data_IF_630675776527
#
_entry.id   IF_630675776527
#
_cell.length_a   1.000
_cell.length_b   1.000
_cell.length_c   1.000
_cell.angle_alpha   90.00
_cell.angle_beta   90.00
_cell.angle_gamma   90.00
#
_symmetry.space_group_name_H-M   'P 1'
#
loop_
_entity.id
_entity.type
_entity.pdbx_description
1 polymer ?
#
# COMPACT_ATOMS: atom_id res chain seq x y z
N UNK A 1 -13.58 -3.68 34.68
CA UNK A 1 -13.69 -4.63 33.71
C UNK A 1 -14.52 -4.49 32.95
N UNK A 2 -16.00 -3.49 33.23
CA UNK A 2 -16.45 -2.47 31.94
C UNK A 2 -15.92 -1.96 30.92
N UNK A 3 -14.68 -1.29 31.00
CA UNK A 3 -14.02 -0.46 30.20
C UNK A 3 -13.36 -1.39 29.03
N UNK A 4 -12.80 -2.73 29.70
CA UNK A 4 -11.78 -3.69 28.77
C UNK A 4 -13.08 -4.69 27.71
N UNK A 5 -14.32 -4.19 28.40
CA UNK A 5 -15.58 -5.19 27.54
C UNK A 5 -15.53 -4.03 26.29
N UNK A 6 -16.01 -3.15 26.72
CA UNK A 6 -16.34 -1.80 25.47
C UNK A 6 -15.23 -1.81 24.72
N UNK A 7 -13.95 -2.10 25.32
CA UNK A 7 -12.65 -1.89 24.46
C UNK A 7 -12.53 -2.81 23.04
N UNK A 8 -13.13 -4.20 23.79
CA UNK A 8 -13.08 -5.35 22.82
C UNK A 8 -14.39 -5.22 21.95
N UNK A 9 -15.07 -5.06 21.88
CA UNK A 9 -16.20 -4.22 20.92
C UNK A 9 -16.12 -3.36 20.06
N UNK A 10 -15.30 -2.46 20.50
CA UNK A 10 -14.91 -1.95 19.58
C UNK A 10 -14.12 -2.36 18.68
N UNK A 11 -13.32 -2.93 19.21
CA UNK A 11 -11.99 -3.59 18.04
C UNK A 11 -12.56 -4.66 17.23
N UNK A 12 -13.77 -5.10 17.58
CA UNK A 12 -14.45 -6.61 16.99
C UNK A 12 -15.08 -5.34 15.75
N UNK A 13 -16.23 -4.36 16.28
CA UNK A 13 -16.42 -3.58 15.31
C UNK A 13 -15.96 -3.08 14.15
N UNK A 14 -14.07 -2.58 14.55
CA UNK A 14 -13.23 -2.24 13.64
C UNK A 14 -12.81 -3.10 12.90
N UNK A 15 -12.57 -4.41 13.34
CA UNK A 15 -12.16 -5.29 11.90
C UNK A 15 -13.39 -5.93 11.16
N UNK A 16 -14.19 -5.74 11.73
CA UNK A 16 -15.65 -6.19 10.86
C UNK A 16 -15.79 -5.09 9.65
N UNK A 17 -15.72 -4.20 10.06
CA UNK A 17 -15.58 -2.33 9.17
C UNK A 17 -14.44 -2.72 7.99
N UNK A 18 -13.60 -2.91 8.56
CA UNK A 18 -12.21 -3.38 7.82
C UNK A 18 -12.48 -4.51 6.67
N UNK A 19 -12.73 -5.37 7.29
CA UNK A 19 -13.43 -6.54 6.26
C UNK A 19 -14.47 -6.30 5.00
N UNK A 20 -15.33 -5.27 5.42
CA UNK A 20 -16.19 -5.21 4.84
C UNK A 20 -16.13 -4.15 3.85
N UNK A 21 -14.89 -3.19 4.23
CA UNK A 21 -14.34 -2.39 3.41
C UNK A 21 -13.21 -2.78 2.33
N UNK A 22 -12.79 -4.22 2.36
CA UNK A 22 -11.95 -4.51 1.68
C UNK A 22 -12.89 -5.65 1.04
N UNK A 23 -13.77 -6.11 1.45
CA UNK A 23 -14.85 -6.91 0.18
C UNK A 23 -15.55 -5.94 -0.59
N UNK A 24 -16.20 -4.73 -0.30
CA UNK A 24 -16.68 -3.78 -1.16
C UNK A 24 -15.99 -3.21 -2.26
N UNK A 25 -14.70 -2.70 -1.88
CA UNK A 25 -13.04 -2.69 -2.59
C UNK A 25 -12.79 -3.78 -4.04
N UNK A 26 -12.50 -5.31 -2.86
CA UNK A 26 -12.19 -5.98 -4.06
C UNK A 26 -13.39 -6.54 -5.07
N UNK A 27 -14.66 -6.13 -4.82
CA UNK A 27 -15.73 -5.99 -5.82
C UNK A 27 -15.75 -5.15 -6.54
N UNK A 28 -15.60 -3.98 -6.32
CA UNK A 28 -15.59 -2.52 -7.16
C UNK A 28 -14.06 -2.87 -8.14
N UNK A 29 -12.91 -3.59 -7.58
CA UNK A 29 -12.15 -3.50 -8.32
C UNK A 29 -11.61 -4.84 -9.57
N UNK A 30 -13.30 -5.65 -8.97
CA UNK A 30 -13.58 -6.71 -10.18
C UNK A 30 -14.27 -5.98 -11.46
N UNK A 31 -14.91 -5.34 -11.09
CA UNK A 31 -16.06 -4.56 -11.85
C UNK A 31 -15.52 -3.64 -12.72
N UNK A 32 -14.68 -2.93 -12.07
CA UNK A 32 -13.70 -1.86 -12.84
C UNK A 32 -12.52 -2.75 -13.99
N UNK A 33 -12.27 -3.84 -13.48
CA UNK A 33 -11.53 -5.01 -14.68
C UNK A 33 -12.75 -5.37 -15.90
N UNK A 34 -13.60 -5.78 -15.06
CA UNK A 34 -14.52 -6.00 -16.64
C UNK A 34 -14.88 -5.14 -17.40
N UNK A 35 -15.32 -3.93 -16.75
CA UNK A 35 -15.25 -2.60 -17.81
C UNK A 35 -14.11 -2.35 -18.69
N UNK A 36 -12.98 -2.50 -17.83
CA UNK A 36 -11.80 -2.26 -19.17
C UNK A 36 -11.43 -3.26 -19.92
N UNK A 37 -12.13 -4.52 -19.66
CA UNK A 37 -11.95 -5.78 -20.73
C UNK A 37 -12.78 -5.28 -21.83
N UNK A 38 -14.47 -5.19 -21.41
CA UNK A 38 -15.91 -4.95 -22.33
C UNK A 38 -15.55 -3.92 -22.97
N UNK A 39 -14.89 -2.86 -23.09
CA UNK A 39 -14.58 -1.91 -23.58
C UNK A 39 -13.36 -1.87 -24.03
N UNK A 40 -12.20 -2.81 -23.71
CA UNK A 40 -10.60 -2.62 -24.33
C UNK A 40 -9.84 -0.89 -23.84
N UNK A 41 -10.61 -0.58 -22.80
CA UNK A 41 -10.00 1.12 -22.24
C UNK A 41 -8.81 0.51 -21.92
N UNK A 42 -7.67 1.76 -22.67
CA UNK A 42 -6.39 1.67 -22.28
C UNK A 42 -5.95 2.46 -20.77
N UNK A 43 -4.96 2.25 -20.11
CA UNK A 43 -4.85 2.67 -18.66
C UNK A 43 -4.91 4.22 -18.96
N UNK A 44 -4.17 4.99 -20.22
CA UNK A 44 -3.92 5.92 -20.76
C UNK A 44 -5.81 6.72 -20.57
N UNK A 45 -6.55 5.91 -21.03
CA UNK A 45 -8.02 6.77 -20.84
C UNK A 45 -8.51 7.02 -19.70
N UNK A 46 -8.25 6.10 -18.62
CA UNK A 46 -8.66 5.41 -17.53
C UNK A 46 -7.64 6.88 -16.85
N UNK A 47 -6.75 7.00 -16.54
CA UNK A 47 -5.99 7.54 -15.87
C UNK A 47 -5.40 8.88 -16.54
N UNK A 48 -4.69 9.00 -17.18
CA UNK A 48 -4.73 10.27 -18.08
C UNK A 48 -3.27 10.10 -18.43
N UNK A 49 -3.18 11.39 -19.24
CA UNK A 49 -1.64 11.55 -19.48
C UNK A 49 -0.66 12.13 -18.05
N UNK A 50 -0.26 10.59 -17.92
CA UNK A 50 1.02 11.09 -17.01
C UNK A 50 1.05 9.86 -15.52
N UNK A 51 -0.26 8.36 -16.04
CA UNK A 51 -0.18 7.80 -14.91
C UNK A 51 1.07 6.55 -15.20
N UNK A 52 1.83 6.40 -16.14
CA UNK A 52 2.58 5.77 -16.51
C UNK A 52 3.53 6.17 -15.49
N UNK A 53 4.30 7.28 -15.30
CA UNK A 53 5.09 7.91 -14.68
C UNK A 53 5.10 7.98 -13.11
N UNK A 54 3.94 7.95 -12.99
CA UNK A 54 3.37 8.16 -11.17
C UNK A 54 3.46 6.78 -10.87
N UNK A 55 2.32 5.71 -11.48
CA UNK A 55 2.23 4.39 -10.92
C UNK A 55 4.06 3.49 -10.84
N UNK A 56 4.72 4.11 -11.80
CA UNK A 56 6.14 3.89 -11.36
C UNK A 56 6.79 4.04 -10.55
N UNK A 57 6.53 5.23 -9.70
CA UNK A 57 7.29 5.37 -8.40
C UNK A 57 6.74 4.95 -7.63
N UNK A 58 5.10 4.39 -7.58
CA UNK A 58 3.89 3.94 -6.54
C UNK A 58 3.87 2.50 -6.55
N UNK A 59 4.77 1.17 -7.72
CA UNK A 59 4.68 0.02 -8.12
C UNK A 59 6.52 -0.60 -7.63
N UNK A 60 7.28 0.55 -7.21
CA UNK A 60 8.43 -0.21 -6.33
C UNK A 60 8.34 -0.09 -5.08
N UNK A 61 8.04 -1.44 -4.55
CA UNK A 61 7.84 -1.68 -3.01
C UNK A 61 8.94 -1.34 -2.44
N UNK A 62 8.94 -1.47 -0.85
CA UNK A 62 10.22 -0.61 0.10
C UNK A 62 11.44 -1.60 -0.56
N UNK A 63 12.38 -0.92 -0.81
CA UNK A 63 13.63 -1.99 -0.75
C UNK A 63 14.29 -1.93 0.48
N UNK A 64 14.05 -1.03 0.81
CA UNK A 64 15.06 -0.90 2.52
C UNK A 64 14.07 -0.56 3.92
N UNK A 65 14.47 -1.27 4.89
CA UNK A 65 14.00 -1.14 5.85
C UNK A 65 14.44 -0.86 7.28
N UNK A 66 13.99 -0.03 8.15
CA UNK A 66 15.17 0.21 9.29
C UNK A 66 14.84 -0.36 10.81
N UNK A 67 15.84 -0.98 10.89
CA UNK A 67 15.45 -2.28 12.14
C UNK A 67 14.88 -1.58 13.05
N UNK A 68 14.91 -0.68 13.62
CA UNK A 68 15.05 0.25 14.91
C UNK A 68 13.99 1.10 14.97
N UNK A 69 13.05 1.73 14.07
CA UNK A 69 11.88 2.06 13.83
C UNK A 69 11.11 1.50 13.15
N UNK A 70 11.46 0.48 12.12
CA UNK A 70 10.67 -0.13 10.90
C UNK A 70 10.28 0.88 9.44
N UNK A 71 10.64 2.02 9.70
CA UNK A 71 10.56 2.66 8.49
C UNK A 71 11.18 2.51 7.47
N UNK A 72 10.65 2.70 5.98
CA UNK A 72 10.72 1.87 4.65
C UNK A 72 11.42 2.84 3.72
N UNK A 73 11.91 2.57 2.91
CA UNK A 73 12.41 3.37 2.08
C UNK A 73 12.58 2.87 0.47
N UNK A 74 12.14 3.22 -0.79
CA UNK A 74 12.36 2.68 -1.71
C UNK A 74 13.40 2.68 -3.05
N UNK A 75 14.46 3.52 -2.26
CA UNK A 75 15.94 3.85 -2.72
C UNK A 75 15.28 4.69 -4.05
N UNK A 76 14.49 5.63 -3.99
CA UNK A 76 14.51 6.84 -4.72
C UNK A 76 14.20 8.02 -3.94
N UNK A 77 14.77 8.71 -4.27
CA UNK A 77 14.55 10.11 -3.96
C UNK A 77 15.82 10.51 -2.39
N UNK A 78 15.26 11.22 -1.49
CA UNK A 78 15.67 11.62 -0.30
C UNK A 78 16.32 10.92 0.32
N UNK A 79 17.59 10.13 0.56
CA UNK A 79 18.27 9.30 1.33
C UNK A 79 17.81 9.38 2.88
N UNK A 80 17.06 8.66 3.87
CA UNK A 80 16.75 8.70 4.88
C UNK A 80 17.64 8.89 5.31
N UNK A 81 17.92 9.97 6.82
CA UNK A 81 19.17 9.64 7.88
C UNK A 81 19.33 8.52 8.19
N UNK A 82 18.68 7.55 8.57
CA UNK A 82 19.05 5.86 9.15
C UNK A 82 19.80 5.06 8.28
N UNK A 83 19.92 5.47 7.09
CA UNK A 83 20.54 4.52 6.09
C UNK A 83 21.83 5.39 5.88
N UNK A 84 21.74 6.84 5.69
CA UNK A 84 22.67 7.78 4.78
C UNK A 84 23.91 7.13 5.32
N UNK A 85 25.00 7.22 4.69
CA UNK A 85 26.48 7.03 5.31
C UNK A 85 26.47 5.39 5.79
N UNK A 86 25.25 4.34 5.70
CA UNK A 86 25.74 3.04 6.27
C UNK A 86 25.87 2.51 4.83
N UNK A 87 25.90 0.79 4.80
CA UNK A 87 25.83 -0.24 4.44
C UNK A 87 24.72 -0.56 3.90
N UNK A 88 23.98 -0.39 2.53
CA UNK A 88 22.40 -0.08 2.43
C UNK A 88 21.89 -1.78 2.25
N UNK A 89 23.11 -2.77 2.40
CA UNK A 89 22.83 -4.10 1.90
C UNK A 89 22.19 -4.47 3.61
N UNK A 90 22.42 -4.02 4.86
CA UNK A 90 22.15 -4.40 6.04
C UNK A 90 20.71 -3.88 6.51
N UNK A 91 19.76 -2.80 5.68
CA UNK A 91 18.69 -2.61 5.60
C UNK A 91 17.82 -3.18 4.30
N UNK A 92 17.91 -3.91 3.52
CA UNK A 92 17.51 -4.76 2.60
C UNK A 92 16.75 -5.80 2.94
N UNK A 93 15.26 -5.25 2.40
CA UNK A 93 13.70 -6.01 2.99
C UNK A 93 14.01 -7.24 1.81
N UNK A 94 15.06 -8.55 2.40
CA UNK A 94 14.70 -9.87 1.72
C UNK A 94 13.52 -10.41 1.82
N UNK A 95 12.33 -10.50 1.11
CA UNK A 95 11.36 -11.10 0.90
C UNK A 95 11.69 -13.01 1.31
#
# INVERSE_FOLDING_TARGET
MQLQELQAQLAELDRRIQTARRRERDAALVQVRQLVKDYALTAREIFGQGYSDRAKLFTIGAKYRDPATGATWSGRGREPAWIAGRDRTAFLIRE
#
